data_IF_556843792507
#
_entry.id   IF_556843792507
#
_cell.length_a   1.000
_cell.length_b   1.000
_cell.length_c   1.000
_cell.angle_alpha   90.00
_cell.angle_beta   90.00
_cell.angle_gamma   90.00
#
_symmetry.space_group_name_H-M   'P 1'
#
loop_
_entity.id
_entity.type
_entity.pdbx_description
1 polymer ?
#
# COMPACT_ATOMS: atom_id res chain seq x y z
N UNK A 1 10.78 -12.32 14.51
CA UNK A 1 10.72 -10.87 13.58
C UNK A 1 11.24 -10.92 12.75
N UNK A 2 11.50 -12.16 11.94
CA UNK A 2 12.49 -11.97 9.90
C UNK A 2 11.35 -11.19 9.47
N UNK A 3 10.00 -12.03 8.86
CA UNK A 3 9.38 -11.47 8.09
C UNK A 3 9.13 -10.34 7.75
N UNK A 4 8.42 -9.09 8.59
CA UNK A 4 8.47 -7.54 8.11
C UNK A 4 9.66 -7.01 7.75
N UNK A 5 10.75 -7.24 7.77
CA UNK A 5 12.20 -6.51 7.62
C UNK A 5 12.24 -6.95 5.60
N UNK A 6 11.83 -8.05 5.33
CA UNK A 6 11.96 -8.88 3.75
C UNK A 6 10.63 -8.64 3.57
N UNK A 7 9.35 -7.88 3.72
CA UNK A 7 8.16 -7.72 2.79
C UNK A 7 8.82 -6.84 2.06
N UNK A 8 9.34 -5.41 2.66
CA UNK A 8 9.51 -3.91 1.64
C UNK A 8 10.88 -4.38 0.60
N UNK A 9 11.56 -5.09 1.26
CA UNK A 9 12.56 -6.17 -0.14
C UNK A 9 12.19 -6.29 -1.42
N UNK A 10 11.09 -7.81 -0.85
CA UNK A 10 10.08 -8.20 -1.57
C UNK A 10 9.15 -7.49 -2.72
N UNK A 11 7.96 -6.47 -1.86
CA UNK A 11 7.49 -5.62 -3.02
C UNK A 11 8.16 -4.30 -3.98
N UNK A 12 9.35 -3.89 -3.03
CA UNK A 12 10.35 -2.82 -4.03
C UNK A 12 11.28 -3.46 -4.71
N UNK A 13 12.38 -4.67 -4.08
CA UNK A 13 13.30 -4.63 -4.81
C UNK A 13 12.75 -6.17 -5.97
N UNK A 14 12.49 -6.83 -4.76
CA UNK A 14 11.59 -8.31 -5.58
C UNK A 14 10.22 -8.05 -6.66
N UNK A 15 9.75 -6.99 -6.71
CA UNK A 15 9.07 -6.88 -7.68
C UNK A 15 7.52 -7.41 -7.93
N UNK A 16 7.36 -8.41 -6.36
CA UNK A 16 6.35 -9.53 -6.43
C UNK A 16 5.06 -8.91 -7.06
N UNK A 17 4.50 -9.46 -7.98
CA UNK A 17 2.94 -8.70 -8.08
C UNK A 17 2.35 -8.74 -6.92
N UNK A 18 1.54 -7.61 -6.65
CA UNK A 18 0.66 -7.56 -5.39
C UNK A 18 -0.22 -6.40 -6.10
N UNK A 19 -1.57 -6.67 -5.77
CA UNK A 19 -2.73 -6.24 -5.96
C UNK A 19 -2.97 -4.75 -5.34
N UNK A 20 -2.19 -4.66 -4.41
CA UNK A 20 -1.94 -3.08 -3.74
C UNK A 20 -1.31 -3.44 -2.12
N UNK A 21 -0.66 -2.36 -1.76
CA UNK A 21 -0.16 -2.65 -0.82
C UNK A 21 -0.32 -1.13 -0.10
N UNK A 22 -0.73 -0.86 1.51
CA UNK A 22 -0.63 0.38 2.32
C UNK A 22 0.39 0.24 3.05
N UNK A 23 1.40 1.33 2.76
CA UNK A 23 2.38 1.59 4.14
C UNK A 23 1.84 2.74 5.25
N UNK A 24 1.75 2.51 6.21
CA UNK A 24 1.08 3.74 7.10
C UNK A 24 2.65 4.35 7.84
N UNK A 25 2.90 5.70 8.23
CA UNK A 25 3.44 6.16 8.60
C UNK A 25 3.35 7.00 9.53
N UNK A 26 2.98 6.63 10.55
CA UNK A 26 2.09 7.52 12.16
C UNK A 26 3.33 8.13 13.10
N UNK A 27 3.21 9.01 13.11
CA UNK A 27 3.94 9.25 14.10
C UNK A 27 3.16 9.30 15.74
N UNK A 28 1.74 9.74 15.41
CA UNK A 28 0.54 9.64 16.49
C UNK A 28 0.31 8.16 16.47
N UNK A 29 0.70 7.41 17.03
CA UNK A 29 0.04 5.88 17.10
C UNK A 29 -1.39 5.35 17.32
N UNK A 30 -2.01 6.53 17.84
CA UNK A 30 -3.07 6.73 19.14
C UNK A 30 -4.13 5.79 18.10
N UNK A 31 -5.20 5.02 18.32
CA UNK A 31 -6.09 4.51 17.61
C UNK A 31 -6.96 5.63 16.82
N UNK A 32 -7.07 6.79 17.37
CA UNK A 32 -8.15 7.79 17.37
C UNK A 32 -7.34 8.16 15.90
N UNK A 33 -6.18 8.38 15.99
CA UNK A 33 -5.33 9.27 14.81
C UNK A 33 -5.42 8.25 13.16
N UNK A 34 -4.63 6.44 13.70
CA UNK A 34 -5.02 5.40 12.56
C UNK A 34 -6.45 5.28 12.37
N UNK A 35 -6.97 5.54 13.06
CA UNK A 35 -8.71 5.63 12.31
C UNK A 35 -9.14 6.67 11.54
N UNK A 36 -8.61 7.59 11.64
CA UNK A 36 -8.75 8.98 11.46
C UNK A 36 -7.86 8.89 9.66
N UNK A 37 -7.25 8.17 9.48
CA UNK A 37 -5.85 8.30 8.17
C UNK A 37 -6.22 7.25 7.92
N UNK A 38 -6.50 6.20 8.22
CA UNK A 38 -7.62 4.59 7.33
C UNK A 38 -8.70 5.21 6.72
N UNK A 39 -9.57 6.28 7.27
CA UNK A 39 -10.83 6.48 6.79
C UNK A 39 -10.85 7.45 5.86
N UNK A 40 -9.74 8.73 5.84
CA UNK A 40 -9.58 9.70 4.70
C UNK A 40 -8.84 8.69 3.97
N UNK A 41 -8.24 7.61 4.29
CA UNK A 41 -7.18 6.86 2.71
C UNK A 41 -8.47 6.20 1.89
N UNK A 42 -9.09 5.31 2.93
CA UNK A 42 -9.91 4.36 2.27
C UNK A 42 -11.48 5.17 0.82
N UNK A 43 -11.35 6.59 1.78
CA UNK A 43 -12.68 7.50 1.16
C UNK A 43 -12.29 8.57 0.09
N UNK A 44 -11.09 8.91 -0.07
CA UNK A 44 -10.28 10.12 -0.70
C UNK A 44 -9.28 9.18 -2.15
N UNK A 45 -8.88 7.79 -1.65
CA UNK A 45 -8.07 6.96 -2.69
C UNK A 45 -8.36 5.57 -2.55
N UNK A 46 -9.61 5.23 -2.91
CA UNK A 46 -10.01 3.87 -3.64
C UNK A 46 -9.56 2.93 -4.77
N UNK A 47 -10.22 4.20 -5.70
CA UNK A 47 -9.27 4.17 -7.12
C UNK A 47 -7.99 3.59 -7.39
N UNK A 48 -7.07 4.10 -6.43
CA UNK A 48 -6.06 4.31 -6.47
C UNK A 48 -5.06 2.79 -5.24
N UNK A 49 -5.72 2.38 -4.41
CA UNK A 49 -5.72 1.39 -3.91
C UNK A 49 -4.91 -0.10 -4.60
N UNK A 50 -6.05 -0.33 -5.44
CA UNK A 50 -5.57 -1.52 -6.52
C UNK A 50 -4.18 -1.34 -7.54
N UNK A 51 -3.40 -2.50 -7.22
CA UNK A 51 -1.84 -2.10 -8.17
C UNK A 51 -1.02 -0.90 -7.68
N UNK A 52 -1.42 -0.56 -6.68
CA UNK A 52 -0.81 0.76 -6.18
C UNK A 52 0.05 0.19 -4.87
N UNK A 53 0.99 1.00 -4.35
CA UNK A 53 2.21 1.07 -3.42
C UNK A 53 2.18 2.32 -2.61
N UNK A 54 1.05 2.30 -1.74
CA UNK A 54 0.56 3.65 -1.13
C UNK A 54 0.87 3.83 0.56
N UNK A 55 1.70 4.91 0.31
CA UNK A 55 2.27 5.47 1.82
C UNK A 55 1.36 6.75 2.22
N UNK A 56 0.39 5.91 3.73
CA UNK A 56 -0.08 7.55 4.24
C UNK A 56 0.75 8.10 5.49
N UNK A 57 0.38 9.24 5.76
CA UNK A 57 0.56 9.72 7.16
C UNK A 57 -0.27 11.00 7.18
N UNK A 58 -0.03 11.29 8.65
CA UNK A 58 -0.81 12.39 8.90
C UNK A 58 -1.14 13.56 7.94
N UNK A 59 0.18 13.59 7.23
CA UNK A 59 -0.02 15.24 6.57
C UNK A 59 -0.31 14.90 5.25
N UNK A 60 -0.44 13.47 4.41
CA UNK A 60 -0.62 12.92 3.17
C UNK A 60 -0.55 11.75 2.47
N UNK A 61 -0.90 11.84 1.38
CA UNK A 61 -0.65 10.09 0.49
C UNK A 61 0.17 10.36 -0.11
N UNK A 62 1.13 9.43 -0.36
CA UNK A 62 2.10 9.16 -1.72
C UNK A 62 1.77 7.71 -2.61
N UNK A 63 0.76 7.80 -3.93
CA UNK A 63 0.57 6.75 -4.66
C UNK A 63 1.98 6.07 -5.42
N UNK A 64 2.33 5.12 -5.54
CA UNK A 64 3.11 4.73 -6.63
C UNK A 64 2.36 3.35 -7.23
N UNK A 65 2.50 3.45 -8.99
CA UNK A 65 1.93 1.92 -9.56
C UNK A 65 3.12 1.02 -9.44
N UNK A 66 2.38 -0.13 -8.78
CA UNK A 66 3.24 -1.58 -9.07
C UNK A 66 3.33 -2.39 -10.27
N UNK A 67 4.46 -3.12 -10.65
CA UNK A 67 4.55 -4.03 -11.87
C UNK A 67 3.11 -4.95 -11.65
N UNK A 68 2.51 -4.50 -12.67
CA UNK A 68 1.01 -5.61 -12.93
C UNK A 68 1.78 -6.82 -13.04
N UNK A 69 0.82 -7.97 -12.16
CA UNK A 69 1.28 -9.23 -12.46
C UNK A 69 0.85 -9.60 -14.31
N UNK A 70 1.73 -9.62 -15.28
CA UNK A 70 1.66 -10.45 -16.35
C UNK A 70 0.61 -11.45 -16.32
N UNK A 71 -0.01 -12.64 -14.86
CA UNK A 71 -0.94 -13.30 -15.39
C UNK A 71 -2.21 -12.85 -15.17
N UNK A 72 -2.89 -12.70 -16.18
CA UNK A 72 -3.93 -12.19 -16.68
C UNK A 72 -4.44 -12.02 -18.36
N UNK A 73 -3.28 -12.63 -19.06
CA UNK A 73 -3.72 -11.98 -20.17
C UNK A 73 -3.66 -13.55 -21.04
N UNK A 74 -4.36 -14.76 -20.73
CA UNK A 74 -4.26 -15.62 -21.23
C UNK A 74 -5.85 -16.44 -20.49
N UNK A 75 -6.88 -15.69 -20.96
CA UNK A 75 -8.48 -16.52 -20.68
C UNK A 75 -8.65 -16.06 -21.47
N UNK A 76 -8.70 -16.44 -22.62
CA UNK A 76 -9.87 -16.12 -24.26
C UNK A 76 -9.23 -17.34 -25.17
#
# INVERSE_FOLDING_TARGET
MKLLKDFGKLIFQGKLPSRGVILFRLQDERAANRVRVVSHLLTGYEDRLVDHFVVASETGVRVRSLPRSSKGLGAR
#
